data_IF_074981184618
#
_entry.id   IF_074981184618
#
_cell.length_a   1.000
_cell.length_b   1.000
_cell.length_c   1.000
_cell.angle_alpha   90.00
_cell.angle_beta   90.00
_cell.angle_gamma   90.00
#
_symmetry.space_group_name_H-M   'P 1'
#
loop_
_entity.id
_entity.type
_entity.pdbx_description
1 polymer ?
#
# COMPACT_ATOMS: atom_id res chain seq x y z
N UNK A 1 -22.17 5.61 4.01
CA UNK A 1 -20.78 4.97 4.16
C UNK A 1 -21.70 4.12 5.46
N UNK A 2 -21.51 3.51 5.93
CA UNK A 2 -21.69 2.62 7.09
C UNK A 2 -20.74 1.55 6.98
N UNK A 3 -20.09 1.70 8.62
CA UNK A 3 -18.77 0.82 9.28
C UNK A 3 -19.71 -0.06 9.68
N UNK A 4 -19.31 -1.18 8.96
CA UNK A 4 -20.00 -2.91 10.00
C UNK A 4 -19.05 -2.70 10.98
N UNK A 5 -19.26 -2.39 12.30
CA UNK A 5 -18.21 -2.50 13.74
C UNK A 5 -19.14 -3.83 14.26
N UNK A 6 -18.24 -5.05 14.21
CA UNK A 6 -18.66 -6.04 14.73
C UNK A 6 -18.26 -6.46 16.60
N UNK A 7 -17.32 -5.73 16.64
CA UNK A 7 -16.28 -5.67 17.63
C UNK A 7 -15.80 -4.59 18.90
N UNK A 8 -16.19 -5.01 20.34
CA UNK A 8 -15.22 -3.50 20.83
C UNK A 8 -13.69 -3.44 20.07
N UNK A 9 -13.72 -2.25 20.09
CA UNK A 9 -12.29 -1.65 20.07
C UNK A 9 -11.50 -1.57 21.32
N UNK A 10 -11.86 -1.80 22.28
CA UNK A 10 -11.04 -1.94 23.63
C UNK A 10 -11.38 -3.49 23.90
N UNK A 11 -12.00 -3.87 23.93
CA UNK A 11 -11.67 -5.55 24.73
C UNK A 11 -12.45 -6.71 23.71
N UNK A 12 -12.58 -6.37 22.50
CA UNK A 12 -12.49 -7.19 21.05
C UNK A 12 -14.12 -7.76 21.78
N UNK A 13 -14.87 -7.41 22.36
CA UNK A 13 -16.07 -8.35 22.87
C UNK A 13 -16.73 -7.84 21.71
N UNK A 14 -17.76 -8.69 21.41
CA UNK A 14 -18.86 -8.83 20.27
C UNK A 14 -20.12 -8.30 20.42
N UNK A 15 -19.97 -8.07 22.08
CA UNK A 15 -21.67 -7.63 23.44
C UNK A 15 -21.55 -6.01 22.94
N UNK A 16 -21.85 -5.57 21.94
CA UNK A 16 -21.65 -4.01 21.17
C UNK A 16 -23.18 -3.80 20.75
N UNK A 17 -23.99 -2.50 21.34
CA UNK A 17 -24.90 -1.78 20.98
C UNK A 17 -24.85 -0.78 20.52
N UNK A 18 -25.82 -0.14 20.12
CA UNK A 18 -26.21 1.50 19.43
C UNK A 18 -26.73 2.04 20.91
N UNK A 19 -25.72 3.08 21.62
CA UNK A 19 -26.49 3.55 22.86
C UNK A 19 -26.82 5.14 21.92
N UNK A 20 -26.68 5.85 21.24
CA UNK A 20 -26.96 7.20 20.65
C UNK A 20 -26.62 6.96 19.52
N UNK A 21 -27.79 7.70 17.92
CA UNK A 21 -27.56 8.63 16.69
C UNK A 21 -27.12 9.81 16.42
N UNK A 22 -26.18 9.99 16.45
CA UNK A 22 -26.18 12.21 15.98
C UNK A 22 -25.89 12.06 14.64
N UNK A 23 -26.02 13.25 14.51
CA UNK A 23 -26.21 14.13 13.05
C UNK A 23 -24.70 14.96 12.89
N UNK A 24 -24.20 14.67 12.30
CA UNK A 24 -22.79 15.47 11.85
C UNK A 24 -23.15 16.82 10.96
N UNK A 25 -22.69 17.44 10.81
CA UNK A 25 -22.61 18.78 9.80
C UNK A 25 -22.65 18.51 8.42
N UNK A 26 -21.39 17.49 8.10
CA UNK A 26 -21.05 17.10 6.35
C UNK A 26 -21.20 15.48 6.44
N UNK A 27 -20.87 14.85 7.14
CA UNK A 27 -21.36 13.20 6.77
C UNK A 27 -22.16 12.70 7.24
N UNK A 28 -23.60 13.35 7.42
CA UNK A 28 -24.61 12.52 7.42
C UNK A 28 -24.34 11.90 9.28
N UNK A 29 -26.05 10.88 9.35
CA UNK A 29 -25.94 10.58 10.57
C UNK A 29 -25.40 9.06 10.98
N UNK A 30 -24.22 9.25 12.17
CA UNK A 30 -23.81 8.52 12.32
C UNK A 30 -23.73 7.90 13.96
N UNK A 31 -23.43 6.35 14.01
CA UNK A 31 -24.02 5.45 15.21
C UNK A 31 -22.77 5.93 16.66
N UNK A 32 -23.12 5.95 18.12
CA UNK A 32 -22.41 5.80 19.18
C UNK A 32 -22.44 4.72 19.70
N UNK A 33 -21.61 3.71 19.83
CA UNK A 33 -21.24 2.31 19.98
C UNK A 33 -21.25 2.48 21.80
N UNK A 34 -21.88 1.41 22.58
CA UNK A 34 -21.44 0.97 24.05
C UNK A 34 -21.17 -0.45 24.38
N UNK A 35 -20.02 -0.46 24.16
CA UNK A 35 -19.68 -2.01 25.40
C UNK A 35 -20.72 -2.73 26.36
N UNK A 36 -21.25 -3.54 26.27
CA UNK A 36 -21.80 -4.34 27.25
C UNK A 36 -21.26 -4.78 28.46
N UNK A 37 -19.75 -5.20 27.70
CA UNK A 37 -18.76 -5.95 29.04
C UNK A 37 -18.01 -4.90 29.55
N UNK A 38 -17.04 -3.71 28.61
CA UNK A 38 -16.13 -2.99 28.97
C UNK A 38 -16.53 -1.86 29.12
N UNK A 39 -18.24 -1.41 29.09
CA UNK A 39 -18.54 -0.37 29.35
C UNK A 39 -17.85 0.84 28.56
N UNK A 40 -17.39 0.64 27.58
CA UNK A 40 -16.43 1.67 26.40
C UNK A 40 -17.14 2.44 25.70
N UNK A 41 -17.33 3.93 25.50
CA UNK A 41 -18.11 4.45 24.03
C UNK A 41 -17.46 4.41 23.30
N UNK A 42 -17.51 4.79 21.93
CA UNK A 42 -17.05 4.61 20.54
C UNK A 42 -17.67 5.42 19.54
N UNK A 43 -17.50 5.79 18.73
CA UNK A 43 -18.03 6.34 17.46
C UNK A 43 -17.85 5.49 16.23
N UNK A 44 -18.78 5.06 15.60
CA UNK A 44 -18.44 3.94 13.96
C UNK A 44 -16.90 4.41 12.90
N UNK A 45 -16.58 5.65 13.49
CA UNK A 45 -15.53 6.26 12.48
C UNK A 45 -14.24 5.65 13.86
N UNK A 46 -14.33 5.58 15.15
CA UNK A 46 -12.98 5.68 16.15
C UNK A 46 -11.99 4.50 15.71
N UNK A 47 -10.76 4.44 15.24
CA UNK A 47 -10.02 3.58 14.67
C UNK A 47 -10.20 3.85 13.27
N UNK A 48 -10.91 4.69 12.59
CA UNK A 48 -10.24 4.02 11.14
C UNK A 48 -9.92 5.75 10.27
N UNK A 49 -9.81 5.96 9.17
CA UNK A 49 -9.10 7.21 8.71
C UNK A 49 -9.98 8.00 8.79
N UNK A 50 -10.97 8.21 9.01
CA UNK A 50 -12.24 8.59 9.46
C UNK A 50 -12.35 9.77 10.64
N UNK A 51 -12.05 9.44 11.48
CA UNK A 51 -11.73 9.32 12.62
C UNK A 51 -11.52 10.67 12.61
N UNK A 52 -12.14 11.69 13.33
CA UNK A 52 -11.84 13.33 13.66
C UNK A 52 -12.03 14.58 12.19
N UNK A 53 -12.36 13.32 10.53
CA UNK A 53 -12.31 13.88 10.33
C UNK A 53 -14.15 14.68 9.69
N UNK A 54 -14.16 16.18 9.94
CA UNK A 54 -15.28 17.02 9.92
C UNK A 54 -15.61 16.90 8.86
N UNK A 55 -14.72 17.62 7.09
CA UNK A 55 -14.86 17.64 6.23
C UNK A 55 -15.70 16.69 5.30
N UNK A 56 -16.76 16.94 4.41
CA UNK A 56 -17.27 16.01 3.74
C UNK A 56 -16.71 14.83 3.23
N UNK A 57 -16.96 13.63 3.04
CA UNK A 57 -16.20 12.60 2.34
C UNK A 57 -15.57 13.32 0.58
N UNK A 58 -16.51 13.43 -0.14
CA UNK A 58 -17.17 14.39 -1.61
C UNK A 58 -15.75 15.08 -1.66
N UNK A 59 -15.87 16.55 -0.78
CA UNK A 59 -14.91 17.23 -0.99
C UNK A 59 -13.11 16.88 -0.98
N UNK A 60 -12.94 15.50 -0.12
CA UNK A 60 -12.08 14.98 0.43
C UNK A 60 -11.31 14.07 -0.79
N UNK A 61 -12.20 13.52 -1.37
CA UNK A 61 -12.21 12.26 -2.86
C UNK A 61 -11.68 13.29 -4.13
N UNK A 62 -12.55 14.63 -4.40
CA UNK A 62 -12.10 15.20 -4.93
C UNK A 62 -10.94 16.19 -5.22
N UNK A 63 -10.46 16.48 -4.15
CA UNK A 63 -8.95 17.06 -3.07
C UNK A 63 -7.93 16.35 -3.55
N UNK A 64 -8.30 14.96 -3.53
CA UNK A 64 -7.41 13.67 -3.54
C UNK A 64 -7.17 13.43 -5.06
N UNK A 65 -8.30 13.22 -5.71
CA UNK A 65 -8.20 12.67 -7.10
C UNK A 65 -7.31 14.39 -7.60
N UNK A 66 -7.48 15.17 -7.82
CA UNK A 66 -6.66 16.39 -8.43
C UNK A 66 -5.46 16.32 -8.03
N UNK A 67 -4.57 16.16 -6.75
CA UNK A 67 -3.72 15.42 -6.54
C UNK A 67 -3.29 14.30 -6.96
N UNK A 68 -3.58 13.65 -7.27
CA UNK A 68 -3.39 12.20 -8.06
C UNK A 68 -3.10 13.00 -9.71
N UNK A 69 -4.01 13.77 -10.04
CA UNK A 69 -3.97 14.11 -11.35
C UNK A 69 -2.88 15.40 -11.43
N UNK A 70 -1.76 15.29 -10.62
CA UNK A 70 -0.63 16.25 -10.58
C UNK A 70 -0.53 17.23 -9.87
N UNK A 71 -1.99 18.19 -9.42
CA UNK A 71 -1.88 19.68 -8.76
C UNK A 71 -1.20 19.56 -7.81
N UNK A 72 -0.17 20.58 -7.67
CA UNK A 72 1.13 20.72 -6.55
C UNK A 72 0.29 20.72 -5.37
N UNK A 73 0.70 20.45 -4.30
CA UNK A 73 0.21 20.25 -2.66
C UNK A 73 -0.23 21.73 -2.38
N UNK A 74 0.67 23.18 -2.67
CA UNK A 74 0.55 24.19 -2.40
C UNK A 74 -1.36 24.76 -3.23
N UNK A 75 -1.00 24.64 -4.03
CA UNK A 75 -2.05 25.01 -5.45
C UNK A 75 -3.14 24.45 -4.98
N UNK A 76 -3.10 22.61 -4.63
CA UNK A 76 -4.58 22.17 -4.24
C UNK A 76 -4.97 22.93 -2.89
N UNK A 77 -4.17 23.61 -1.96
CA UNK A 77 -4.55 23.66 -0.81
C UNK A 77 -5.28 25.87 -1.13
N UNK A 78 -4.76 26.51 -2.13
CA UNK A 78 -5.17 27.35 -2.67
C UNK A 78 -6.34 27.17 -3.22
N UNK A 79 -6.32 26.61 -4.49
CA UNK A 79 -7.45 25.82 -5.28
C UNK A 79 -8.98 25.80 -4.22
N UNK A 80 -8.82 24.38 -3.35
CA UNK A 80 -9.87 23.83 -2.51
C UNK A 80 -10.15 24.66 -1.15
N UNK A 81 -9.75 26.10 -1.04
CA UNK A 81 -9.34 26.70 0.51
C UNK A 81 -9.68 25.67 1.74
N UNK A 82 -8.49 25.13 1.70
CA UNK A 82 -8.18 24.12 3.01
C UNK A 82 -6.53 24.68 3.51
N UNK A 83 -6.35 24.08 4.81
CA UNK A 83 -5.16 24.59 4.99
C UNK A 83 -3.90 23.15 4.69
N UNK A 84 -2.76 23.52 4.48
CA UNK A 84 -1.90 22.75 4.12
C UNK A 84 -1.58 21.66 5.54
N UNK A 85 -2.20 21.90 7.07
CA UNK A 85 -1.98 20.96 7.94
C UNK A 85 -2.95 19.95 7.36
N UNK A 86 -4.41 20.23 7.17
CA UNK A 86 -5.27 19.22 6.82
C UNK A 86 -4.91 18.40 5.56
N UNK A 87 -4.63 19.56 4.35
CA UNK A 87 -4.02 18.57 3.10
C UNK A 87 -3.16 17.29 4.03
N UNK A 88 -2.24 17.75 4.73
CA UNK A 88 -1.21 16.63 4.95
C UNK A 88 -1.72 15.49 5.80
N UNK A 89 -2.79 15.93 6.94
CA UNK A 89 -3.13 15.32 7.47
C UNK A 89 -4.31 13.94 7.10
N UNK A 90 -4.63 14.38 5.89
CA UNK A 90 -5.49 13.84 4.88
C UNK A 90 -4.77 12.31 3.90
N UNK A 91 -3.82 13.14 3.38
CA UNK A 91 -2.73 12.43 2.60
C UNK A 91 -1.90 11.43 3.86
N UNK A 92 -1.83 11.63 4.75
CA UNK A 92 -1.80 10.76 5.95
C UNK A 92 -2.03 9.41 6.08
N UNK A 93 -3.62 9.94 6.47
CA UNK A 93 -4.73 9.18 7.25
C UNK A 93 -4.51 8.02 5.76
N UNK A 94 -4.81 8.65 4.40
CA UNK A 94 -5.36 8.16 3.63
C UNK A 94 -4.35 6.87 2.65
N UNK A 95 -2.62 7.27 3.26
CA UNK A 95 -1.41 6.39 3.05
C UNK A 95 -1.00 5.63 4.04
N UNK A 96 -2.03 5.45 4.90
CA UNK A 96 -1.55 4.36 6.00
C UNK A 96 -2.77 3.27 5.24
N UNK A 97 -3.74 3.64 4.79
CA UNK A 97 -4.86 2.38 3.78
C UNK A 97 -3.49 1.74 2.79
N UNK A 98 -2.61 1.46 2.87
CA UNK A 98 -1.84 0.65 1.99
C UNK A 98 -1.64 -0.36 2.04
N UNK A 99 -1.37 -1.16 3.55
CA UNK A 99 -1.63 -2.24 4.19
C UNK A 99 -2.60 -3.21 3.53
N UNK A 100 -4.27 -2.46 4.09
CA UNK A 100 -5.45 -2.89 3.82
C UNK A 100 -5.98 -3.51 2.09
N UNK A 101 -5.45 -2.31 1.61
CA UNK A 101 -5.78 -2.34 0.18
C UNK A 101 -4.72 -3.93 -0.11
N UNK A 102 -3.66 -3.53 0.48
CA UNK A 102 -2.21 -4.56 -0.10
C UNK A 102 -3.19 -6.25 -0.16
N UNK A 103 -3.85 -6.41 1.23
CA UNK A 103 -4.33 -7.79 1.35
C UNK A 103 -5.31 -7.53 1.02
N UNK A 104 -6.34 -6.65 0.41
CA UNK A 104 -7.87 -7.22 0.19
C UNK A 104 -7.35 -7.37 -1.52
N UNK A 105 -6.19 -6.87 -2.44
CA UNK A 105 -5.79 -7.18 -3.65
C UNK A 105 -5.40 -8.48 -3.53
N UNK A 106 -4.68 -9.07 -2.49
CA UNK A 106 -4.45 -10.59 -2.34
C UNK A 106 -5.67 -10.97 -2.38
N UNK A 107 -6.32 -11.10 -1.58
CA UNK A 107 -7.51 -12.26 -0.94
C UNK A 107 -8.35 -12.08 -2.78
N UNK A 108 -8.41 -10.72 -3.70
CA UNK A 108 -9.25 -11.01 -4.56
C UNK A 108 -9.12 -11.19 -5.82
N UNK A 109 -7.66 -11.83 -6.03
CA UNK A 109 -7.48 -12.00 -7.10
C UNK A 109 -7.26 -11.08 -8.75
N UNK A 110 -6.73 -10.23 -8.23
CA UNK A 110 -6.57 -8.72 -9.10
C UNK A 110 -5.02 -8.96 -9.66
N UNK A 111 -4.45 -10.07 -9.46
CA UNK A 111 -3.09 -10.21 -9.84
C UNK A 111 -3.23 -10.43 -11.47
N UNK A 112 -2.95 -10.02 -12.43
CA UNK A 112 -2.49 -10.34 -14.10
C UNK A 112 -0.48 -10.73 -13.40
N UNK A 113 -0.71 -11.66 -14.16
CA UNK A 113 1.29 -12.34 -14.31
C UNK A 113 1.95 -10.85 -14.63
N UNK A 114 1.61 -9.84 -14.98
CA UNK A 114 3.04 -9.40 -15.48
C UNK A 114 3.02 -8.12 -14.23
N UNK A 115 4.12 -7.88 -13.65
CA UNK A 115 4.43 -6.64 -12.77
C UNK A 115 5.60 -6.27 -13.34
N UNK A 116 5.91 -4.92 -13.21
CA UNK A 116 6.73 -3.78 -14.01
C UNK A 116 7.35 -3.30 -12.48
N UNK A 117 9.06 -3.63 -12.33
CA UNK A 117 9.47 -3.19 -11.25
C UNK A 117 10.42 -1.72 -11.81
N UNK A 118 10.06 -0.54 -11.35
CA UNK A 118 11.16 0.64 -11.58
C UNK A 118 11.26 1.43 -10.79
N UNK A 119 12.57 2.21 -10.79
CA UNK A 119 13.07 2.98 -9.63
C UNK A 119 13.07 4.45 -10.00
N UNK A 120 12.24 5.03 -9.22
CA UNK A 120 11.88 6.75 -9.33
C UNK A 120 13.07 7.20 -8.04
N UNK A 121 14.18 8.35 -9.07
CA UNK A 121 14.59 9.42 -8.31
C UNK A 121 14.31 10.59 -8.38
N UNK A 122 14.28 11.24 -6.87
CA UNK A 122 13.58 12.54 -6.32
C UNK A 122 14.64 13.24 -5.69
N UNK A 123 14.96 14.19 -6.24
CA UNK A 123 15.77 15.13 -5.12
C UNK A 123 15.34 15.88 -3.65
N UNK A 124 15.60 15.37 -2.94
CA UNK A 124 14.92 15.21 -1.58
C UNK A 124 15.94 16.20 -0.89
N UNK A 125 15.34 17.56 -0.45
CA UNK A 125 16.23 18.40 0.86
C UNK A 125 17.46 19.16 0.15
N UNK A 126 18.59 18.43 -0.39
CA UNK A 126 19.80 19.00 -0.79
C UNK A 126 19.75 18.53 -1.57
N UNK A 127 20.40 19.02 -3.27
CA UNK A 127 21.18 18.73 -4.33
C UNK A 127 22.93 17.57 -3.72
N UNK A 128 22.25 16.27 -3.20
CA UNK A 128 23.15 15.22 -3.32
C UNK A 128 23.40 14.98 -4.24
N UNK A 129 24.46 13.64 -4.53
CA UNK A 129 25.02 13.21 -5.68
C UNK A 129 24.02 11.73 -5.59
N UNK A 130 23.61 11.44 -6.58
CA UNK A 130 22.51 10.65 -6.59
C UNK A 130 22.44 8.85 -5.82
N UNK A 131 24.14 8.43 -5.78
CA UNK A 131 24.41 7.73 -4.67
C UNK A 131 23.93 8.03 -3.48
N UNK A 132 24.20 9.42 -3.07
CA UNK A 132 24.13 9.59 -1.64
C UNK A 132 22.77 9.95 -1.49
N UNK A 133 21.95 10.43 -2.20
CA UNK A 133 20.33 10.82 -1.53
C UNK A 133 19.75 9.78 -1.33
N UNK A 134 18.57 10.24 -0.45
CA UNK A 134 17.69 8.79 0.35
C UNK A 134 16.44 9.42 -0.49
N UNK A 135 16.28 10.08 -1.68
CA UNK A 135 15.12 9.96 -2.99
C UNK A 135 15.22 9.07 -4.31
N UNK A 136 15.53 7.84 -3.58
CA UNK A 136 15.29 7.17 -4.09
C UNK A 136 13.67 6.27 -3.81
N UNK A 137 13.05 5.79 -4.82
CA UNK A 137 11.63 5.19 -4.26
C UNK A 137 11.77 4.19 -5.55
N UNK A 138 11.25 2.97 -5.36
CA UNK A 138 10.83 1.69 -6.02
C UNK A 138 9.70 1.00 -5.92
N UNK A 139 8.97 1.05 -6.82
CA UNK A 139 7.47 1.09 -7.61
C UNK A 139 7.63 -0.30 -7.96
N UNK A 140 6.81 -1.38 -7.57
CA UNK A 140 6.00 -2.27 -8.26
C UNK A 140 4.89 -2.24 -8.90
N UNK A 141 4.29 -2.00 -10.22
CA UNK A 141 2.90 -2.06 -10.52
C UNK A 141 2.93 -3.25 -11.59
N UNK A 142 1.37 -3.63 -11.26
CA UNK A 142 1.01 -4.58 -12.11
C UNK A 142 0.47 -3.63 -13.33
N UNK A 143 1.02 -4.36 -14.91
CA UNK A 143 0.66 -3.49 -15.62
C UNK A 143 -0.63 -3.23 -16.50
N UNK A 144 -1.74 -4.31 -15.73
CA UNK A 144 -2.95 -4.22 -16.11
C UNK A 144 -3.92 -3.09 -15.85
N UNK A 145 -3.86 -3.81 -14.15
CA UNK A 145 -5.01 -2.99 -13.67
C UNK A 145 -3.80 -1.42 -12.77
N UNK A 146 -2.84 -1.24 -13.10
CA UNK A 146 -2.33 -0.24 -12.96
C UNK A 146 -2.49 -0.09 -11.18
N UNK A 147 -2.49 -1.35 -10.21
CA UNK A 147 -2.04 -1.40 -9.13
C UNK A 147 -0.77 -1.32 -8.87
N UNK A 148 -0.28 -0.44 -7.55
CA UNK A 148 0.80 -0.31 -7.16
C UNK A 148 0.97 -1.20 -6.03
N UNK A 149 1.88 -2.64 -6.38
CA UNK A 149 1.75 -3.45 -5.05
C UNK A 149 2.88 -2.81 -4.07
N UNK A 150 3.92 -2.15 -4.66
CA UNK A 150 4.95 -1.62 -3.30
C UNK A 150 5.49 -0.39 -3.92
N UNK A 151 5.58 0.44 -3.07
CA UNK A 151 6.27 1.80 -2.99
C UNK A 151 6.92 2.26 -2.19
N UNK A 152 7.91 2.19 -1.87
CA UNK A 152 9.08 2.77 -1.15
C UNK A 152 10.25 3.19 -1.52
N UNK A 153 10.59 3.89 -0.15
CA UNK A 153 11.44 5.43 -0.50
C UNK A 153 12.76 5.24 0.48
N UNK A 154 13.83 5.40 0.32
CA UNK A 154 15.57 5.20 0.69
C UNK A 154 16.18 5.59 -0.07
N UNK A 155 17.69 5.38 0.69
CA UNK A 155 18.86 5.13 -0.01
C UNK A 155 18.57 4.01 -1.07
N UNK A 156 19.43 4.23 -1.81
CA UNK A 156 19.61 2.97 -3.55
C UNK A 156 20.33 2.20 -2.67
N UNK A 157 19.97 1.28 -1.62
CA UNK A 157 20.46 0.30 -1.29
C UNK A 157 20.37 -1.01 -1.11
N UNK A 158 20.69 -2.18 -0.93
CA UNK A 158 20.27 -3.42 -1.07
C UNK A 158 18.66 -3.15 0.30
N UNK A 159 18.89 -2.97 1.02
CA UNK A 159 17.43 -2.71 1.57
C UNK A 159 16.18 -2.27 1.66
N UNK A 160 16.54 -1.37 0.57
CA UNK A 160 15.31 -0.67 -0.24
C UNK A 160 14.61 -1.99 -1.66
N UNK A 161 15.88 -2.62 -2.08
CA UNK A 161 15.27 -3.69 -3.15
C UNK A 161 14.51 -5.13 -2.16
N UNK A 162 15.14 -5.26 -1.26
CA UNK A 162 14.70 -6.42 -0.42
C UNK A 162 13.29 -5.89 -0.23
N UNK A 163 12.60 -4.85 0.37
CA UNK A 163 11.60 -4.95 0.88
C UNK A 163 10.53 -4.91 -0.63
N UNK A 164 10.76 -4.57 -1.64
CA UNK A 164 10.38 -4.69 -2.60
C UNK A 164 10.16 -6.37 -3.20
N UNK A 165 11.33 -7.28 -3.25
CA UNK A 165 11.32 -8.21 -3.19
C UNK A 165 10.44 -9.47 -2.23
N UNK A 166 10.46 -8.40 -1.29
CA UNK A 166 9.28 -9.58 -0.06
C UNK A 166 8.22 -9.38 -0.33
N UNK A 167 7.69 -7.87 -0.79
CA UNK A 167 6.22 -7.48 -1.27
C UNK A 167 6.13 -8.68 -2.49
N UNK A 168 7.14 -8.94 -3.53
CA UNK A 168 6.88 -9.94 -4.63
C UNK A 168 6.94 -11.48 -4.62
N UNK A 169 7.72 -11.38 -3.60
CA UNK A 169 7.56 -12.82 -2.74
C UNK A 169 6.26 -13.31 -2.35
N UNK A 170 5.31 -12.81 -1.36
CA UNK A 170 4.25 -13.04 -1.45
C UNK A 170 3.25 -13.04 -2.21
N UNK A 171 3.41 -12.34 -3.27
CA UNK A 171 2.23 -12.11 -5.31
C UNK A 171 2.85 -13.50 -5.33
N UNK A 172 3.67 -14.16 -5.59
CA UNK A 172 4.15 -15.33 -6.30
C UNK A 172 3.73 -16.55 -5.36
N UNK A 173 3.41 -16.36 -4.14
CA UNK A 173 2.63 -17.01 -3.09
C UNK A 173 1.49 -17.26 -3.59
N UNK A 174 0.57 -16.40 -4.36
CA UNK A 174 -0.27 -16.65 -4.68
C UNK A 174 -0.97 -16.95 -5.92
N UNK A 175 -0.10 -17.03 -6.50
CA UNK A 175 0.05 -16.64 -8.36
C UNK A 175 0.79 -18.03 -8.92
N UNK A 176 0.14 -18.52 -10.12
CA UNK A 176 0.92 -19.98 -10.68
C UNK A 176 1.95 -19.55 -11.72
N UNK A 177 1.98 -18.21 -12.30
CA UNK A 177 2.50 -17.58 -13.41
C UNK A 177 2.83 -16.30 -12.95
N UNK A 178 4.47 -15.75 -12.74
CA UNK A 178 4.78 -14.14 -12.66
C UNK A 178 5.56 -13.53 -13.75
N UNK A 179 5.70 -12.67 -14.32
CA UNK A 179 6.14 -12.11 -15.15
C UNK A 179 7.11 -10.86 -14.55
N UNK A 180 8.13 -10.79 -14.11
CA UNK A 180 8.40 -9.32 -13.36
C UNK A 180 9.35 -8.80 -14.86
N UNK A 181 8.89 -7.77 -14.84
CA UNK A 181 9.81 -6.69 -16.21
C UNK A 181 10.60 -5.83 -15.21
N UNK A 182 11.98 -5.34 -15.86
CA UNK A 182 12.72 -4.37 -14.93
C UNK A 182 13.83 -3.83 -16.38
N UNK A 183 13.94 -2.75 -16.07
CA UNK A 183 14.82 -1.63 -17.04
C UNK A 183 16.26 -1.82 -17.30
N UNK A 184 16.60 -2.99 -16.67
CA UNK A 184 18.04 -3.94 -16.82
C UNK A 184 18.53 -4.23 -15.61
N UNK A 185 18.25 -3.43 -14.30
CA UNK A 185 18.13 -3.58 -13.12
C UNK A 185 18.78 -5.22 -12.63
N UNK A 186 19.83 -5.79 -12.29
CA UNK A 186 20.35 -6.98 -12.61
C UNK A 186 19.79 -7.32 -10.77
N UNK A 187 19.51 -6.62 -9.77
CA UNK A 187 18.93 -6.83 -8.44
C UNK A 187 18.14 -7.21 -8.38
N UNK A 188 16.96 -6.56 -8.73
CA UNK A 188 15.65 -7.35 -8.85
C UNK A 188 15.95 -9.10 -8.72
N UNK A 189 16.54 -9.53 -9.94
CA UNK A 189 16.66 -10.86 -10.52
C UNK A 189 17.46 -11.81 -9.67
N UNK A 190 18.00 -11.20 -9.45
CA UNK A 190 19.38 -11.86 -7.77
C UNK A 190 18.69 -11.81 -6.59
N UNK A 191 17.99 -11.30 -6.22
CA UNK A 191 16.82 -10.76 -5.10
C UNK A 191 16.08 -11.98 -4.80
N UNK A 192 15.19 -12.14 -6.25
CA UNK A 192 13.86 -12.40 -6.30
C UNK A 192 14.92 -13.82 -6.66
N UNK A 193 15.79 -14.28 -7.35
CA UNK A 193 16.35 -15.82 -7.18
C UNK A 193 16.40 -16.41 -5.60
N UNK A 194 17.41 -15.09 -4.50
CA UNK A 194 17.27 -15.49 -3.66
C UNK A 194 16.52 -16.16 -2.63
N UNK A 195 15.56 -15.57 -2.59
CA UNK A 195 14.37 -15.58 -1.71
C UNK A 195 13.28 -16.50 -2.36
N UNK A 196 13.02 -16.78 -3.42
CA UNK A 196 12.24 -17.27 -4.39
C UNK A 196 13.00 -19.07 -4.81
N UNK A 197 13.88 -19.30 -4.80
CA UNK A 197 14.90 -20.55 -5.39
C UNK A 197 14.18 -21.72 -5.00
N UNK A 198 14.16 -22.87 -5.83
CA UNK A 198 13.96 -23.85 -5.14
C UNK A 198 14.56 -24.88 -5.96
N UNK A 199 15.20 -25.64 -4.77
CA UNK A 199 16.38 -27.03 -5.37
C UNK A 199 15.61 -27.81 -6.73
N UNK A 200 15.57 -28.37 -7.20
CA UNK A 200 15.24 -29.12 -8.29
C UNK A 200 16.54 -30.14 -8.76
N UNK A 201 15.57 -31.40 -8.37
CA UNK A 201 17.00 -32.15 -8.57
C UNK A 201 16.75 -33.22 -9.55
N UNK A 202 17.42 -33.27 -10.69
CA UNK A 202 17.44 -33.80 -12.12
C UNK A 202 17.64 -35.36 -11.77
N UNK A 203 17.61 -36.15 -11.10
CA UNK A 203 17.90 -37.39 -10.91
C UNK A 203 19.19 -37.76 -11.33
N UNK A 204 20.46 -37.28 -11.46
CA UNK A 204 21.88 -37.00 -11.61
C UNK A 204 22.80 -36.87 -10.60
N UNK A 205 23.62 -37.77 -10.54
CA UNK A 205 24.71 -38.03 -9.41
C UNK A 205 25.06 -36.10 -9.55
N UNK A 206 25.05 -35.73 -8.22
CA UNK A 206 25.89 -34.11 -8.02
C UNK A 206 24.64 -33.62 -7.23
N UNK A 207 24.99 -32.33 -6.85
CA UNK A 207 24.64 -31.27 -5.97
C UNK A 207 22.64 -30.47 -6.35
N UNK A 208 22.33 -30.88 -5.98
CA UNK A 208 20.69 -30.42 -6.49
C UNK A 208 21.03 -28.45 -7.21
N UNK A 209 20.37 -28.52 -8.31
CA UNK A 209 20.19 -27.28 -8.89
C UNK A 209 19.56 -26.26 -8.04
N UNK A 210 19.61 -24.98 -8.14
CA UNK A 210 19.00 -23.79 -8.07
C UNK A 210 17.94 -23.52 -8.66
N UNK A 211 16.73 -23.18 -9.08
CA UNK A 211 16.00 -22.96 -9.94
C UNK A 211 14.84 -22.13 -9.62
N UNK A 212 14.08 -20.77 -10.19
CA UNK A 212 12.83 -20.38 -9.70
C UNK A 212 11.83 -21.24 -9.48
N UNK A 213 10.76 -20.78 -9.02
CA UNK A 213 9.85 -21.70 -9.16
C UNK A 213 9.31 -21.78 -11.13
N UNK A 214 8.38 -22.78 -10.98
CA UNK A 214 7.63 -23.14 -12.27
C UNK A 214 6.10 -21.72 -12.44
N UNK A 215 6.80 -21.43 -13.40
CA UNK A 215 6.28 -19.88 -14.09
C UNK A 215 6.38 -18.74 -13.68
N UNK A 216 7.51 -18.79 -12.60
CA UNK A 216 8.33 -17.39 -12.53
C UNK A 216 9.16 -16.98 -13.19
N UNK A 217 9.35 -15.64 -13.74
CA UNK A 217 9.81 -15.62 -14.94
C UNK A 217 10.66 -13.74 -14.82
N UNK A 218 11.62 -13.91 -15.22
CA UNK A 218 12.47 -12.01 -15.00
C UNK A 218 12.65 -11.76 -16.20
N UNK A 219 12.03 -10.59 -17.16
CA UNK A 219 12.70 -10.20 -18.11
C UNK A 219 13.68 -8.74 -17.59
N UNK A 220 14.56 -8.45 -18.43
CA UNK A 220 15.03 -7.44 -18.61
C UNK A 220 15.05 -6.68 -19.38
N UNK A 221 14.67 -5.65 -19.47
CA UNK A 221 14.80 -4.70 -20.77
C UNK A 221 16.06 -4.37 -21.10
N UNK A 222 16.98 -4.89 -21.84
CA UNK A 222 17.68 -3.85 -22.91
C UNK A 222 17.21 -2.27 -23.05
#
# INVERSE_FOLDING_TARGET
>A
MCFEINNCINCKSTNIHVSARYKTKSNGRRNLYICGDCKTFFSETKNTFMENIKTPISKIATVLEARTEGVAFNASCRIFKISSSTLSDWERKFSALKNPLFLYALTHNFIEQLIEGDELYTKVKSNKPASESEGWTIMLLERRSRFIWELSSSKKTEKLFNMAIETLAKIIEKTDDTTLLTDGERRYGNLLFDICKELYNDGKRGRPKSVLPEGVKVKLKN
#
